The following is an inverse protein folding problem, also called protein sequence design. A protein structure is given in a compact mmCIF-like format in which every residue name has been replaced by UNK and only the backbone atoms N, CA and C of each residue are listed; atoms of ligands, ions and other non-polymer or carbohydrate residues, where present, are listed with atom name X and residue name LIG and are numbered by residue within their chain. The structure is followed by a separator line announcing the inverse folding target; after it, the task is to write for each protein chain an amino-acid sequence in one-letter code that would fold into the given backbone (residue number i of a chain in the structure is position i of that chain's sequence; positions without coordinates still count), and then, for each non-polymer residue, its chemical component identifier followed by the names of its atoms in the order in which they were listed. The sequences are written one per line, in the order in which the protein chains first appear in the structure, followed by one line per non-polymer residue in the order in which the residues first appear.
data_IF_218781131039
#
_entry.id   IF_218781131039
#
_cell.length_a   1.000
_cell.length_b   1.000
_cell.length_c   1.000
_cell.angle_alpha   90.00
_cell.angle_beta   90.00
_cell.angle_gamma   90.00
#
_symmetry.space_group_name_H-M   'P 1'
#
loop_
_entity.id
_entity.type
_entity.pdbx_description
1 polymer ?
#
# COMPACT_ATOMS: atom_id res chain seq x y z
N UNK A 1 69.39 -4.48 -7.96
CA UNK A 1 69.05 -6.24 -7.12
C UNK A 1 68.88 -5.74 -5.84
N UNK A 2 67.81 -6.08 -5.36
CA UNK A 2 67.27 -6.16 -4.04
C UNK A 2 68.22 -6.82 -2.74
N UNK A 3 67.84 -6.05 -2.03
CA UNK A 3 68.05 -6.59 0.05
C UNK A 3 68.73 -5.18 0.56
N UNK A 4 68.23 -4.67 1.95
CA UNK A 4 67.66 -5.50 2.96
C UNK A 4 67.10 -4.41 3.78
N UNK A 5 65.55 -5.24 4.52
CA UNK A 5 65.02 -4.88 6.14
C UNK A 5 66.01 -4.52 6.64
N UNK A 6 65.38 -3.26 7.18
CA UNK A 6 65.49 -2.92 8.61
C UNK A 6 64.35 -2.77 10.14
N UNK A 7 64.24 -3.63 10.96
CA UNK A 7 64.01 -4.36 11.84
C UNK A 7 63.20 -3.10 12.78
N UNK A 8 61.95 -2.71 13.61
CA UNK A 8 61.38 -2.35 14.55
C UNK A 8 62.78 -2.17 15.53
N UNK A 9 62.34 -1.20 16.49
CA UNK A 9 62.27 -1.73 18.17
C UNK A 9 61.18 -1.48 18.77
N UNK A 10 60.51 -2.25 19.80
CA UNK A 10 59.35 -2.38 20.61
C UNK A 10 59.36 -1.24 21.38
N UNK A 11 58.02 -0.24 21.73
CA UNK A 11 58.25 0.43 22.89
C UNK A 11 56.64 1.05 23.07
N UNK A 12 55.96 0.64 23.72
CA UNK A 12 54.57 0.14 24.80
C UNK A 12 54.25 1.81 24.96
N UNK A 13 52.78 1.27 24.70
CA UNK A 13 51.42 1.77 25.54
C UNK A 13 50.43 1.96 25.10
N UNK A 14 49.27 2.00 26.20
CA UNK A 14 47.89 2.23 26.11
C UNK A 14 46.89 1.39 25.26
N UNK A 15 46.35 0.37 25.80
CA UNK A 15 44.69 -0.12 25.70
C UNK A 15 44.18 0.91 25.49
N UNK A 16 43.26 1.57 24.60
CA UNK A 16 42.16 2.30 25.00
C UNK A 16 40.69 2.12 23.76
N UNK A 17 40.13 0.74 24.71
CA UNK A 17 38.77 1.49 24.48
C UNK A 17 37.87 1.57 23.33
N UNK A 18 37.17 0.45 22.43
CA UNK A 18 36.34 0.92 21.80
C UNK A 18 35.49 1.74 22.28
N UNK A 19 34.82 2.55 21.78
CA UNK A 19 33.14 3.39 21.55
C UNK A 19 32.92 2.73 20.29
N UNK A 20 31.32 1.30 20.63
CA UNK A 20 30.79 1.34 19.42
C UNK A 20 29.77 2.57 18.61
N UNK A 21 29.75 2.92 17.53
CA UNK A 21 29.72 4.38 16.91
C UNK A 21 27.91 3.43 16.53
N UNK A 22 27.40 3.91 17.91
CA UNK A 22 25.78 4.43 18.30
C UNK A 22 25.84 5.71 17.12
N UNK A 23 25.16 5.31 16.06
CA UNK A 23 24.29 6.26 15.57
C UNK A 23 24.59 6.55 13.80
N UNK A 24 23.62 6.22 13.36
CA UNK A 24 22.99 7.14 11.78
C UNK A 24 24.53 7.32 10.48
N UNK A 25 24.65 6.30 9.63
CA UNK A 25 25.06 6.69 8.74
C UNK A 25 24.30 7.02 7.71
N UNK A 26 23.94 8.24 7.05
CA UNK A 26 23.03 8.19 6.10
C UNK A 26 23.79 8.08 4.57
N UNK A 27 24.23 6.59 4.80
CA UNK A 27 24.77 6.46 3.59
C UNK A 27 24.41 4.92 3.07
N UNK A 28 23.08 5.37 2.08
CA UNK A 28 22.72 4.63 1.00
C UNK A 28 21.14 4.91 1.64
N UNK A 29 19.97 6.14 0.91
CA UNK A 29 18.89 6.14 0.96
C UNK A 29 18.59 5.53 -0.93
N UNK A 30 19.36 5.35 -1.58
CA UNK A 30 18.79 4.87 -2.87
C UNK A 30 18.76 3.20 -3.37
N UNK A 31 18.70 2.92 -1.70
CA UNK A 31 18.80 1.26 -2.02
C UNK A 31 17.16 1.03 -1.17
N UNK A 32 16.50 1.50 -1.43
CA UNK A 32 15.10 1.41 -0.84
C UNK A 32 14.38 0.96 -2.36
N UNK A 33 14.81 -0.61 -2.37
CA UNK A 33 14.09 -1.02 -3.58
C UNK A 33 13.01 -0.84 -3.61
N UNK A 34 12.49 -0.69 -5.22
CA UNK A 34 11.82 -0.99 -6.23
C UNK A 34 10.81 -2.29 -5.58
N UNK A 35 9.84 -1.86 -4.47
CA UNK A 35 9.19 -3.04 -4.01
C UNK A 35 8.15 -2.63 -3.68
N UNK A 36 6.70 -3.44 -3.46
CA UNK A 36 5.31 -3.52 -3.41
C UNK A 36 4.84 -2.59 -2.26
N UNK A 37 4.33 -1.34 -2.42
CA UNK A 37 3.96 -0.68 -1.35
C UNK A 37 2.66 -0.77 -0.95
N UNK A 38 2.07 -0.90 0.15
CA UNK A 38 1.08 -0.95 0.99
C UNK A 38 0.23 0.59 0.97
N UNK A 39 -1.10 0.33 0.99
CA UNK A 39 -1.74 1.47 0.31
C UNK A 39 -1.31 2.69 1.44
N UNK A 40 -1.70 2.51 2.72
CA UNK A 40 -1.55 3.71 4.18
C UNK A 40 0.41 4.22 3.40
N UNK A 41 1.08 3.69 3.37
CA UNK A 41 2.30 3.87 2.93
C UNK A 41 1.78 4.92 1.63
N UNK A 42 1.57 4.35 0.88
CA UNK A 42 1.37 5.07 -0.39
C UNK A 42 0.70 6.31 -0.35
N UNK A 43 -0.16 6.38 0.60
CA UNK A 43 -1.06 7.48 0.75
C UNK A 43 -0.51 8.70 1.36
N UNK A 44 0.54 8.21 2.54
CA UNK A 44 1.41 9.40 3.02
C UNK A 44 2.41 10.48 2.14
N UNK A 45 2.79 9.53 1.08
CA UNK A 45 3.50 9.91 -0.08
C UNK A 45 2.62 11.10 -0.84
N UNK A 46 1.17 10.90 -0.66
CA UNK A 46 0.21 11.34 -1.73
C UNK A 46 -0.13 10.76 -2.78
N UNK A 47 0.37 9.71 -2.76
CA UNK A 47 -0.18 8.60 -4.27
C UNK A 47 -1.02 8.05 -3.34
N UNK A 48 -1.88 7.83 -4.46
CA UNK A 48 -3.52 6.76 -4.15
C UNK A 48 -4.63 7.07 -5.33
N UNK A 49 -5.56 6.49 -5.29
CA UNK A 49 -6.77 6.43 -6.47
C UNK A 49 -7.80 7.57 -5.37
N UNK A 50 -8.07 8.40 -6.10
CA UNK A 50 -8.85 9.64 -6.37
C UNK A 50 -10.18 9.21 -6.55
N UNK A 51 -10.63 9.02 -7.78
CA UNK A 51 -11.76 8.82 -8.53
C UNK A 51 -11.70 7.14 -9.41
N UNK A 52 -12.90 7.14 -9.63
CA UNK A 52 -13.16 5.57 -10.53
C UNK A 52 -13.82 5.99 -11.80
N UNK A 53 -14.10 5.61 -12.64
CA UNK A 53 -14.96 5.65 -13.69
C UNK A 53 -15.09 4.66 -14.09
N UNK A 54 -17.03 4.90 -14.98
CA UNK A 54 -17.42 3.58 -15.16
C UNK A 54 -17.25 3.69 -16.86
N UNK A 55 -16.16 3.09 -17.01
CA UNK A 55 -16.28 2.83 -18.72
C UNK A 55 -17.57 2.68 -19.57
N UNK A 56 -18.03 1.03 -18.78
CA UNK A 56 -19.21 0.49 -19.05
C UNK A 56 -20.08 -0.02 -17.62
N UNK A 57 -21.38 1.21 -17.61
CA UNK A 57 -22.39 1.00 -16.98
C UNK A 57 -22.78 -0.09 -16.59
N UNK A 58 -23.39 -0.75 -15.15
CA UNK A 58 -23.87 -2.22 -15.39
C UNK A 58 -25.27 -1.70 -15.75
N UNK A 59 -26.13 -3.33 -16.09
CA UNK A 59 -27.20 -3.39 -16.71
C UNK A 59 -28.45 -2.85 -15.41
N UNK A 60 -28.98 -1.21 -16.03
CA UNK A 60 -30.23 -1.14 -15.25
C UNK A 60 -31.55 -2.22 -14.95
N UNK A 61 -31.44 -2.73 -15.79
CA UNK A 61 -32.24 -4.30 -15.53
C UNK A 61 -31.83 -6.01 -15.66
N UNK A 62 -31.78 -6.06 -14.68
CA UNK A 62 -31.14 -7.25 -14.43
C UNK A 62 -31.76 -8.90 -13.67
N UNK A 63 -32.08 -9.79 -13.93
CA UNK A 63 -32.46 -11.10 -13.27
C UNK A 63 -31.82 -11.73 -12.25
N UNK A 64 -32.01 -12.14 -11.50
CA UNK A 64 -31.15 -12.55 -10.74
C UNK A 64 -30.57 -13.45 -10.82
N UNK A 65 -30.80 -14.64 -11.84
CA UNK A 65 -30.26 -15.76 -11.77
C UNK A 65 -29.22 -15.48 -12.68
N UNK A 66 -28.88 -14.37 -13.38
CA UNK A 66 -28.10 -13.73 -14.47
C UNK A 66 -26.50 -13.07 -13.54
N UNK A 67 -25.26 -13.65 -14.62
CA UNK A 67 -24.41 -12.93 -14.24
C UNK A 67 -24.58 -11.40 -14.69
N UNK A 68 -23.94 -10.36 -13.82
CA UNK A 68 -23.65 -9.05 -14.85
C UNK A 68 -21.89 -8.54 -14.82
N UNK A 69 -21.52 -7.60 -15.53
CA UNK A 69 -20.35 -7.42 -15.60
C UNK A 69 -20.36 -5.47 -15.55
N UNK A 70 -19.27 -4.90 -15.46
CA UNK A 70 -19.30 -3.95 -15.50
C UNK A 70 -17.82 -3.42 -16.07
N UNK A 71 -17.19 -1.97 -15.95
CA UNK A 71 -15.93 -1.70 -16.69
C UNK A 71 -15.58 -0.85 -15.96
N UNK A 72 -14.53 -0.77 -15.51
CA UNK A 72 -13.94 0.77 -14.29
C UNK A 72 -12.69 1.58 -14.86
N UNK A 73 -12.85 2.89 -15.16
CA UNK A 73 -11.22 2.77 -14.99
C UNK A 73 -10.75 4.19 -13.65
N UNK A 74 -10.02 3.81 -13.61
CA UNK A 74 -9.15 3.86 -12.02
C UNK A 74 -8.30 5.43 -12.05
N UNK A 75 -8.42 6.39 -11.58
CA UNK A 75 -7.56 7.44 -11.75
C UNK A 75 -6.98 8.16 -10.37
N UNK A 76 -5.93 8.48 -9.93
CA UNK A 76 -4.96 8.83 -8.75
C UNK A 76 -5.60 10.71 -8.59
N UNK A 77 -4.72 10.89 -7.35
CA UNK A 77 -5.33 12.23 -6.94
C UNK A 77 -4.97 13.64 -8.18
N UNK A 78 -3.97 13.56 -8.94
CA UNK A 78 -3.92 14.38 -10.31
C UNK A 78 -4.60 14.15 -11.59
N UNK A 79 -5.88 13.15 -11.34
CA UNK A 79 -6.48 12.93 -12.49
C UNK A 79 -5.82 11.73 -13.56
N UNK A 80 -4.59 11.67 -13.27
CA UNK A 80 -3.69 10.41 -14.11
C UNK A 80 -3.88 8.70 -14.37
N UNK A 81 -4.49 8.52 -15.41
CA UNK A 81 -4.77 7.11 -15.63
C UNK A 81 -3.96 6.15 -14.62
N UNK A 82 -4.36 5.37 -14.00
CA UNK A 82 -3.91 4.19 -12.69
C UNK A 82 -3.76 3.04 -13.64
N UNK A 83 -2.46 2.41 -13.92
CA UNK A 83 -2.68 1.01 -14.42
C UNK A 83 -2.45 0.08 -13.45
N UNK A 84 -3.32 -1.29 -14.00
CA UNK A 84 -3.91 -2.55 -12.50
C UNK A 84 -2.81 -3.24 -13.18
N UNK A 85 -1.73 -3.87 -12.42
CA UNK A 85 -0.99 -5.01 -12.71
C UNK A 85 -1.91 -6.96 -12.75
N UNK A 86 -2.12 -6.34 -11.57
CA UNK A 86 -2.70 -7.20 -10.82
C UNK A 86 -3.99 -7.53 -10.44
N UNK A 87 -5.07 -8.78 -10.61
CA UNK A 87 -6.19 -8.28 -9.45
C UNK A 87 -6.76 -9.76 -9.23
N UNK A 88 -7.44 -9.85 -7.81
CA UNK A 88 -7.27 -10.85 -7.15
C UNK A 88 -8.82 -10.91 -6.07
N UNK A 89 -9.70 -11.76 -6.70
CA UNK A 89 -10.89 -11.89 -5.42
C UNK A 89 -10.47 -12.22 -4.38
N UNK A 90 -10.66 -11.67 -3.22
CA UNK A 90 -10.63 -12.11 -1.80
C UNK A 90 -11.41 -13.07 -0.90
N UNK A 91 -12.67 -12.04 -0.70
CA UNK A 91 -13.68 -12.91 -0.16
C UNK A 91 -14.85 -12.19 0.00
N UNK A 92 -15.99 -11.96 0.42
CA UNK A 92 -17.03 -11.90 0.57
C UNK A 92 -17.11 -11.17 2.12
N UNK A 93 -18.19 -9.98 1.62
CA UNK A 93 -18.21 -8.88 3.16
C UNK A 93 -19.34 -9.99 4.06
N UNK A 94 -19.11 -10.26 5.29
CA UNK A 94 -20.28 -10.95 5.71
C UNK A 94 -19.73 -10.70 7.31
N UNK A 95 -20.46 -11.07 8.07
CA UNK A 95 -20.63 -11.39 9.44
C UNK A 95 -19.53 -9.85 9.83
N UNK A 96 -18.40 -10.34 10.58
CA UNK A 96 -17.71 -9.16 11.44
C UNK A 96 -17.17 -8.30 10.66
N UNK A 97 -17.13 -8.46 8.75
CA UNK A 97 -16.52 -7.39 8.46
C UNK A 97 -17.86 -6.63 7.93
N UNK A 98 -18.82 -6.77 8.32
CA UNK A 98 -20.02 -5.72 7.99
C UNK A 98 -19.68 -4.21 8.71
N UNK A 99 -19.69 -3.54 7.78
CA UNK A 99 -19.91 -1.88 8.67
C UNK A 99 -21.26 -1.77 9.50
N UNK A 100 -20.97 -0.93 10.73
CA UNK A 100 -21.61 -0.77 11.29
C UNK A 100 -23.02 0.29 11.21
N UNK A 101 -22.13 1.25 9.81
CA UNK A 101 -23.22 1.90 8.84
C UNK A 101 -24.36 1.07 7.76
N UNK A 102 -23.82 0.17 7.49
CA UNK A 102 -24.89 -1.05 6.24
C UNK A 102 -25.91 -1.33 7.76
N UNK A 103 -25.45 -2.00 9.07
CA UNK A 103 -26.79 -2.20 9.24
C UNK A 103 -28.15 -0.89 10.09
N UNK A 104 -27.74 0.07 10.13
CA UNK A 104 -28.31 1.63 9.94
C UNK A 104 -29.42 1.94 8.74
N UNK A 105 -29.65 0.91 7.51
CA UNK A 105 -30.53 1.22 6.45
C UNK A 105 -31.67 1.36 6.77
N UNK A 106 -32.97 2.46 6.99
CA UNK A 106 -34.09 2.38 7.95
C UNK A 106 -34.52 1.31 6.98
N UNK A 107 -35.45 0.29 7.75
CA UNK A 107 -36.77 -0.35 7.37
C UNK A 107 -37.88 0.20 6.33
N UNK A 108 -38.15 0.28 5.08
CA UNK A 108 -38.93 1.10 4.56
C UNK A 108 -40.75 0.49 5.36
N UNK A 109 -40.76 0.89 6.90
CA UNK A 109 -41.96 0.96 7.18
C UNK A 109 -43.07 1.82 6.00
N UNK A 110 -43.66 0.53 5.22
CA UNK A 110 -44.93 0.52 4.16
C UNK A 110 -45.98 0.97 5.56
N UNK A 111 -46.66 2.09 5.31
CA UNK A 111 -47.52 2.82 6.10
C UNK A 111 -48.55 2.68 5.14
N UNK A 112 -49.43 1.18 5.33
CA UNK A 112 -50.67 1.21 4.53
C UNK A 112 -51.63 2.51 4.74
N UNK A 113 -51.87 3.27 3.77
CA UNK A 113 -53.17 4.18 3.96
C UNK A 113 -54.17 3.88 3.68
N UNK A 114 -55.32 3.32 4.52
CA UNK A 114 -56.56 2.81 3.95
C UNK A 114 -57.13 4.20 4.08
N UNK A 115 -58.17 3.78 3.04
CA UNK A 115 -59.50 4.69 2.83
C UNK A 115 -60.48 4.74 3.58
#
# INVERSE_FOLDING_TARGET
MFSIQDSLPRGALTMKEEPLPTGMTPVRSWMQGAGILDANTAAQSGVGLARAHFEKQPPSNLRKSNFFHFVLALYDRQGQPVEIERTSYIDFVEKDKVTKSWSAAPSSSSSSSSY
#
